data_IF_508103347496
#
_entry.id   IF_508103347496
#
_cell.length_a   1.000
_cell.length_b   1.000
_cell.length_c   1.000
_cell.angle_alpha   90.00
_cell.angle_beta   90.00
_cell.angle_gamma   90.00
#
_symmetry.space_group_name_H-M   'P 1'
#
loop_
_entity.id
_entity.type
_entity.pdbx_description
1 polymer ?
#
# COMPACT_ATOMS: atom_id res chain seq x y z
N UNK A 1 -44.28 -48.53 -29.86
CA UNK A 1 -42.40 -48.50 -29.66
C UNK A 1 -42.33 -47.19 -29.19
N UNK A 2 -41.85 -47.55 -27.94
CA UNK A 2 -41.51 -46.29 -27.04
C UNK A 2 -39.54 -45.89 -26.82
N UNK A 3 -39.52 -44.73 -27.58
CA UNK A 3 -38.07 -44.40 -27.46
C UNK A 3 -37.98 -43.84 -26.25
N UNK A 4 -37.36 -43.92 -24.55
CA UNK A 4 -37.05 -43.14 -23.74
C UNK A 4 -36.02 -42.52 -24.04
N UNK A 5 -35.78 -41.16 -23.92
CA UNK A 5 -34.91 -40.56 -23.06
C UNK A 5 -34.19 -40.50 -22.13
N UNK A 6 -32.90 -41.00 -22.21
CA UNK A 6 -32.43 -40.66 -20.59
C UNK A 6 -31.81 -39.36 -20.58
N UNK A 7 -32.29 -38.83 -20.15
CA UNK A 7 -31.54 -37.40 -19.67
C UNK A 7 -30.49 -37.71 -18.92
N UNK A 8 -28.82 -37.57 -19.07
CA UNK A 8 -28.01 -37.78 -18.16
C UNK A 8 -27.96 -36.35 -17.40
N UNK A 9 -27.82 -36.62 -16.11
CA UNK A 9 -28.08 -35.77 -15.42
C UNK A 9 -26.21 -34.76 -15.25
N UNK A 10 -25.92 -33.87 -15.23
CA UNK A 10 -24.88 -33.03 -15.09
C UNK A 10 -23.86 -33.43 -14.25
N UNK A 11 -22.94 -34.25 -14.24
CA UNK A 11 -21.64 -34.40 -13.73
C UNK A 11 -21.22 -33.40 -12.90
N UNK A 12 -21.33 -33.09 -11.96
CA UNK A 12 -20.55 -31.48 -11.01
C UNK A 12 -19.33 -32.05 -11.42
N UNK A 13 -18.43 -31.21 -11.22
CA UNK A 13 -16.95 -31.26 -10.99
C UNK A 13 -16.71 -31.46 -9.45
N UNK A 14 -16.54 -32.80 -9.03
CA UNK A 14 -15.84 -32.75 -7.93
C UNK A 14 -14.81 -32.41 -7.82
N UNK A 15 -14.74 -30.93 -6.77
CA UNK A 15 -13.70 -29.92 -6.81
C UNK A 15 -12.63 -30.91 -5.17
N UNK A 16 -12.04 -31.76 -5.70
CA UNK A 16 -10.71 -32.14 -4.61
C UNK A 16 -10.32 -30.79 -4.23
N UNK A 17 -10.96 -30.17 -2.63
CA UNK A 17 -10.27 -29.00 -1.97
C UNK A 17 -9.39 -30.43 -1.19
N UNK A 18 -7.86 -30.19 -1.47
CA UNK A 18 -6.65 -31.01 -0.71
C UNK A 18 -6.25 -29.76 0.25
N UNK A 19 -8.09 -29.94 1.41
CA UNK A 19 -7.71 -29.12 2.83
C UNK A 19 -6.22 -29.94 3.52
N UNK A 20 -4.53 -29.92 3.35
CA UNK A 20 -3.92 -30.47 4.30
C UNK A 20 -3.46 -28.96 4.75
N UNK A 21 -3.67 -29.37 6.01
CA UNK A 21 -3.79 -28.23 6.95
C UNK A 21 -2.33 -27.51 7.27
N UNK A 22 -2.05 -26.25 6.86
CA UNK A 22 -0.74 -25.64 6.82
C UNK A 22 -0.23 -25.85 7.83
N UNK A 23 1.16 -25.95 7.69
CA UNK A 23 2.35 -26.00 9.07
C UNK A 23 1.84 -24.87 9.42
N UNK A 24 2.46 -25.44 11.29
CA UNK A 24 1.52 -24.00 12.32
C UNK A 24 2.83 -22.62 11.54
N UNK A 25 4.29 -22.31 11.79
CA UNK A 25 4.82 -21.81 11.39
C UNK A 25 4.74 -20.94 10.30
N UNK A 26 4.08 -21.23 9.17
CA UNK A 26 3.77 -20.73 7.80
C UNK A 26 2.31 -20.14 8.06
N UNK A 27 1.75 -20.94 8.61
CA UNK A 27 0.36 -19.70 8.67
C UNK A 27 0.67 -18.77 9.67
N UNK A 28 1.48 -18.91 11.06
CA UNK A 28 2.07 -17.90 11.62
C UNK A 28 2.61 -16.63 10.31
N UNK A 29 3.78 -17.36 9.50
CA UNK A 29 4.22 -16.34 8.43
C UNK A 29 3.07 -15.60 7.90
N UNK A 30 2.11 -16.04 7.47
CA UNK A 30 1.39 -15.26 6.36
C UNK A 30 0.53 -14.53 7.40
N UNK A 31 -0.33 -15.34 8.88
CA UNK A 31 -1.00 -13.95 9.60
C UNK A 31 0.14 -12.94 9.68
N UNK A 32 1.71 -12.68 9.51
CA UNK A 32 2.49 -11.50 9.87
C UNK A 32 2.39 -10.85 8.38
N UNK A 33 2.35 -11.68 7.27
CA UNK A 33 2.17 -11.25 5.53
C UNK A 33 1.33 -10.36 5.47
N UNK A 34 -0.25 -10.84 5.83
CA UNK A 34 -1.12 -10.18 5.65
C UNK A 34 -1.06 -8.63 6.66
N UNK A 35 -0.86 -8.81 7.30
CA UNK A 35 -0.96 -7.11 8.46
C UNK A 35 -0.06 -6.06 7.35
N UNK A 36 0.82 -6.45 6.33
CA UNK A 36 0.75 -5.16 5.84
C UNK A 36 0.11 -4.20 4.91
N UNK A 37 0.50 -2.76 5.19
CA UNK A 37 0.32 -1.73 4.96
C UNK A 37 -0.65 -1.94 3.21
N UNK A 38 -1.59 -1.82 2.58
CA UNK A 38 -1.95 -1.72 1.16
C UNK A 38 -2.86 -0.34 0.90
N UNK A 39 -2.96 0.36 -0.33
CA UNK A 39 -3.41 1.18 -0.70
C UNK A 39 -5.05 0.97 -0.31
N UNK A 40 -5.72 1.63 0.23
CA UNK A 40 -7.11 1.88 0.64
C UNK A 40 -7.61 0.53 1.17
N UNK A 41 -6.62 0.10 2.03
CA UNK A 41 -6.97 -1.91 2.40
C UNK A 41 -7.02 -2.67 1.19
N UNK A 42 -6.85 -2.84 -0.24
CA UNK A 42 -6.96 -3.76 -0.69
C UNK A 42 -6.36 -4.66 -0.91
N UNK A 43 -5.38 -5.07 -0.41
CA UNK A 43 -4.94 -6.23 -0.17
C UNK A 43 -3.87 -7.12 -1.19
N UNK A 44 -3.47 -6.30 -2.30
CA UNK A 44 -3.50 -7.17 -3.23
C UNK A 44 -2.19 -8.08 -3.51
N UNK A 45 -2.51 -9.14 -2.81
CA UNK A 45 -1.54 -9.97 -2.32
C UNK A 45 -2.40 -11.40 -2.66
N UNK A 46 -1.49 -12.73 -3.05
CA UNK A 46 -1.69 -13.88 -3.18
C UNK A 46 -0.42 -14.88 -2.71
N UNK A 47 -0.80 -15.50 -1.86
CA UNK A 47 0.21 -16.57 -1.42
C UNK A 47 0.03 -18.14 -1.75
N UNK A 48 0.71 -18.33 -2.61
CA UNK A 48 0.75 -19.92 -2.85
C UNK A 48 2.09 -20.46 -2.20
N UNK A 49 1.28 -21.48 -1.40
CA UNK A 49 1.83 -22.39 -0.19
C UNK A 49 1.65 -23.49 -0.57
N UNK A 50 3.37 -24.15 -0.54
CA UNK A 50 3.96 -25.75 -1.19
C UNK A 50 4.75 -25.85 0.04
N UNK A 51 3.96 -26.85 0.80
CA UNK A 51 4.67 -27.27 2.16
C UNK A 51 5.39 -26.04 2.90
N UNK A 52 6.81 -25.72 2.92
CA UNK A 52 7.50 -25.03 3.55
C UNK A 52 7.43 -23.75 3.22
N UNK A 53 7.15 -23.65 1.60
CA UNK A 53 7.61 -22.72 0.61
C UNK A 53 6.11 -21.85 0.55
N UNK A 54 6.34 -20.58 0.39
CA UNK A 54 5.58 -19.32 -0.10
C UNK A 54 6.26 -18.59 -0.88
N UNK A 55 5.19 -18.73 -1.88
CA UNK A 55 5.22 -17.65 -3.47
C UNK A 55 4.36 -16.39 -3.23
N UNK A 56 4.94 -15.00 -2.93
CA UNK A 56 4.35 -14.43 -2.73
C UNK A 56 3.93 -13.49 -4.37
N UNK A 57 2.52 -13.75 -4.70
CA UNK A 57 2.19 -13.06 -5.78
C UNK A 57 1.23 -12.18 -5.55
N UNK A 58 0.86 -10.89 -7.03
CA UNK A 58 0.23 -9.85 -7.03
C UNK A 58 -1.62 -10.45 -7.58
N UNK A 59 -2.29 -10.05 -6.72
CA UNK A 59 -3.93 -9.91 -7.57
C UNK A 59 -3.97 -8.60 -7.88
N UNK A 60 -3.91 -8.79 -9.07
CA UNK A 60 -3.97 -8.00 -9.87
C UNK A 60 -5.80 -7.40 -9.98
N UNK A 61 -6.21 -8.27 -9.58
CA UNK A 61 -8.21 -7.83 -9.69
C UNK A 61 -8.53 -6.91 -8.40
N UNK A 62 -7.68 -7.31 -7.26
CA UNK A 62 -7.89 -5.76 -6.31
C UNK A 62 -7.41 -4.48 -6.17
N UNK A 63 -6.58 -4.55 -7.06
CA UNK A 63 -6.32 -3.14 -7.64
C UNK A 63 -6.16 -2.27 -8.71
N UNK A 64 -6.94 -2.02 -9.71
CA UNK A 64 -7.60 -1.45 -11.05
C UNK A 64 -7.44 -0.41 -11.02
N UNK A 65 -7.07 0.25 -9.92
CA UNK A 65 -7.21 1.62 -10.28
C UNK A 65 -6.05 2.60 -11.47
N UNK A 66 -6.35 3.79 -11.64
CA UNK A 66 -5.69 4.20 -12.73
C UNK A 66 -4.06 4.55 -12.33
N UNK A 67 -4.45 4.89 -10.73
CA UNK A 67 -3.22 4.94 -9.90
C UNK A 67 -2.48 4.01 -9.61
N UNK A 68 -2.53 2.82 -9.99
CA UNK A 68 -2.22 1.47 -9.90
C UNK A 68 -2.17 1.09 -11.66
N UNK A 69 -1.98 1.80 -12.64
CA UNK A 69 -2.10 0.97 -13.52
C UNK A 69 -0.53 0.37 -14.11
N UNK A 70 0.21 0.32 -13.71
CA UNK A 70 1.31 -0.34 -14.19
C UNK A 70 1.91 -1.36 -13.03
N UNK A 71 0.82 -1.44 -12.19
CA UNK A 71 0.96 -2.49 -10.99
C UNK A 71 1.67 -2.08 -10.15
N UNK A 72 2.49 -1.12 -9.82
CA UNK A 72 3.70 -0.48 -8.96
C UNK A 72 3.16 -0.53 -7.05
N UNK A 73 1.83 -0.12 -7.18
CA UNK A 73 1.63 -0.06 -5.64
C UNK A 73 1.38 -1.40 -5.03
N UNK A 74 0.34 -2.12 -5.77
CA UNK A 74 0.45 -3.60 -6.02
C UNK A 74 1.61 -4.35 -5.34
N UNK A 75 2.62 -3.76 -6.17
CA UNK A 75 3.89 -4.69 -6.08
C UNK A 75 4.71 -4.05 -4.84
N UNK A 76 4.82 -2.67 -4.50
CA UNK A 76 5.07 -2.19 -3.12
C UNK A 76 3.99 -2.95 -1.85
N UNK A 77 2.86 -3.15 -2.01
CA UNK A 77 1.64 -3.62 -1.18
C UNK A 77 2.86 -5.03 -0.57
N UNK A 78 3.26 -5.94 -1.64
CA UNK A 78 3.35 -7.53 -1.60
C UNK A 78 4.61 -7.43 -0.82
N UNK A 79 6.22 -6.15 -1.62
CA UNK A 79 7.26 -6.31 -0.92
C UNK A 79 6.83 -6.04 0.65
N UNK A 80 6.04 -5.15 1.05
CA UNK A 80 5.87 -4.77 2.47
C UNK A 80 5.16 -6.25 3.62
N UNK A 81 4.47 -6.95 2.67
CA UNK A 81 3.76 -8.26 3.02
C UNK A 81 4.95 -9.20 3.23
N UNK A 82 6.15 -9.37 2.29
CA UNK A 82 7.42 -10.18 2.18
C UNK A 82 8.14 -9.61 3.39
N UNK A 83 8.68 -8.64 3.91
CA UNK A 83 9.15 -8.30 4.55
C UNK A 83 8.24 -8.17 6.24
N UNK A 84 7.29 -8.39 6.10
CA UNK A 84 6.59 -8.57 7.31
C UNK A 84 7.08 -10.40 7.59
N UNK A 85 6.46 -11.05 6.47
CA UNK A 85 7.02 -12.79 6.67
C UNK A 85 8.35 -12.61 7.10
N UNK A 86 8.76 -12.08 6.84
CA UNK A 86 10.57 -12.44 7.18
C UNK A 86 11.38 -11.95 8.40
N UNK A 87 10.44 -10.52 8.47
CA UNK A 87 10.51 -10.38 10.02
C UNK A 87 9.82 -11.40 11.04
N UNK A 88 9.32 -11.93 10.93
CA UNK A 88 8.18 -12.48 11.49
C UNK A 88 9.32 -14.45 11.84
N UNK A 89 9.99 -14.46 10.30
CA UNK A 89 10.55 -16.10 10.43
C UNK A 89 11.97 -15.46 11.28
N UNK A 90 12.38 -14.53 11.05
CA UNK A 90 13.65 -14.51 11.82
C UNK A 90 13.16 -14.24 13.85
N UNK A 91 12.10 -13.84 14.10
CA UNK A 91 11.60 -13.62 15.43
C UNK A 91 11.90 -15.27 15.82
N UNK A 92 11.30 -15.86 14.54
CA UNK A 92 10.87 -17.77 15.22
C UNK A 92 12.12 -18.34 15.38
N UNK A 93 13.46 -17.83 14.19
CA UNK A 93 14.58 -18.38 14.64
C UNK A 93 14.58 -19.22 13.23
N UNK A 94 13.79 -19.07 12.30
CA UNK A 94 13.71 -20.15 11.24
C UNK A 94 14.63 -19.45 10.34
N UNK A 95 15.24 -20.37 9.45
CA UNK A 95 16.25 -20.55 8.52
C UNK A 95 15.45 -20.31 7.12
N UNK A 96 15.63 -19.07 6.39
CA UNK A 96 15.40 -18.83 4.82
C UNK A 96 15.70 -19.00 3.88
N UNK A 97 15.55 -19.86 2.76
CA UNK A 97 16.11 -19.72 1.59
C UNK A 97 14.90 -19.00 0.31
N UNK A 98 15.70 -17.74 -0.46
CA UNK A 98 15.42 -17.10 -1.19
C UNK A 98 15.16 -18.02 -2.35
N UNK A 99 14.61 -17.95 -3.04
CA UNK A 99 14.73 -18.44 -4.69
C UNK A 99 14.55 -17.78 -5.70
N UNK A 100 14.62 -17.79 -6.59
CA UNK A 100 14.31 -16.92 -8.13
C UNK A 100 12.83 -17.34 -8.00
N UNK A 101 12.54 -15.93 -8.56
CA UNK A 101 10.68 -15.60 -8.82
C UNK A 101 10.24 -17.43 -10.05
N UNK A 102 9.39 -17.74 -9.60
CA UNK A 102 8.71 -18.73 -10.31
C UNK A 102 7.22 -18.11 -10.55
N UNK A 103 6.69 -18.54 -11.55
CA UNK A 103 5.47 -18.47 -12.07
C UNK A 103 4.81 -16.81 -12.04
N UNK A 104 5.12 -16.05 -11.95
CA UNK A 104 4.98 -14.60 -11.98
C UNK A 104 4.80 -14.29 -10.48
N UNK A 105 5.47 -15.09 -9.32
CA UNK A 105 5.56 -14.88 -8.55
C UNK A 105 6.75 -13.62 -7.54
N UNK A 106 6.61 -12.52 -7.18
CA UNK A 106 7.59 -11.39 -7.03
C UNK A 106 8.69 -11.74 -5.84
N UNK A 107 8.48 -12.97 -5.20
CA UNK A 107 9.27 -13.57 -4.57
C UNK A 107 8.78 -15.10 -3.86
N UNK A 108 9.62 -16.35 -4.00
CA UNK A 108 9.45 -17.45 -3.58
C UNK A 108 10.42 -17.83 -2.29
N UNK A 109 9.82 -18.38 -1.69
CA UNK A 109 10.89 -18.28 0.16
C UNK A 109 10.61 -19.35 0.50
N UNK A 110 11.73 -20.37 0.86
CA UNK A 110 11.04 -21.07 1.69
C UNK A 110 11.75 -21.10 3.25
N UNK A 111 10.92 -21.34 4.48
CA UNK A 111 11.12 -21.37 5.53
C UNK A 111 11.04 -22.94 6.51
N UNK A 112 12.26 -23.14 7.10
CA UNK A 112 12.60 -23.76 8.04
C UNK A 112 11.57 -23.98 8.48
N UNK A 113 11.18 -25.10 9.66
CA UNK A 113 10.52 -25.00 10.90
C UNK A 113 11.55 -24.98 11.87
N UNK A 114 10.58 -23.61 13.11
CA UNK A 114 11.20 -23.44 14.37
C UNK A 114 11.28 -24.25 15.02
N UNK A 115 12.08 -24.03 16.69
CA UNK A 115 11.91 -24.84 17.64
C UNK A 115 11.27 -24.39 18.18
N UNK A 116 10.60 -23.29 17.96
CA UNK A 116 9.73 -22.38 18.85
C UNK A 116 8.88 -21.23 18.36
N UNK A 117 7.42 -21.21 18.29
CA UNK A 117 6.82 -20.23 17.86
C UNK A 117 6.29 -19.07 19.35
N UNK A 118 7.14 -18.00 19.44
CA UNK A 118 7.15 -16.90 20.15
C UNK A 118 6.04 -15.93 19.19
N UNK A 119 5.66 -14.95 20.41
CA UNK A 119 4.44 -13.94 19.99
C UNK A 119 5.00 -12.96 18.81
N UNK A 120 4.41 -12.73 18.53
CA UNK A 120 4.70 -11.25 17.34
C UNK A 120 5.13 -10.28 17.67
N UNK A 121 6.03 -9.76 16.91
CA UNK A 121 6.70 -8.25 17.38
C UNK A 121 5.26 -7.55 17.69
N UNK A 122 5.32 -6.61 18.43
CA UNK A 122 4.24 -5.83 19.16
C UNK A 122 3.75 -4.87 17.69
N UNK A 123 5.18 -3.98 17.27
CA UNK A 123 4.71 -3.16 16.24
C UNK A 123 4.27 -3.87 15.42
N UNK A 124 4.40 -4.73 14.55
CA UNK A 124 3.61 -5.16 13.45
C UNK A 124 2.03 -5.44 13.99
N UNK A 125 1.42 -5.95 14.96
CA UNK A 125 0.26 -5.39 15.32
C UNK A 125 -0.48 -4.11 15.62
N UNK A 126 0.65 -3.16 15.96
CA UNK A 126 0.48 -1.81 16.63
C UNK A 126 0.48 -1.24 15.31
N UNK A 127 1.39 -1.07 14.75
CA UNK A 127 1.35 0.00 13.19
C UNK A 127 -0.08 0.02 12.59
N UNK A 128 -0.40 1.04 11.99
CA UNK A 128 -2.06 1.31 11.61
C UNK A 128 -1.34 3.17 10.72
N UNK A 129 -2.50 3.34 9.97
CA UNK A 129 -2.22 4.83 9.04
C UNK A 129 -3.35 5.54 9.88
N UNK A 130 -1.66 6.47 10.76
CA UNK A 130 -2.82 8.02 11.41
C UNK A 130 -2.61 8.74 10.35
N UNK A 131 -3.81 9.76 10.42
CA UNK A 131 -4.06 10.45 9.46
C UNK A 131 -4.92 12.10 10.67
N UNK A 132 -4.50 11.67 11.65
CA UNK A 132 -4.79 12.95 12.36
C UNK A 132 -3.77 14.26 11.87
N UNK A 133 -3.67 15.46 12.50
CA UNK A 133 -2.72 16.31 12.60
C UNK A 133 -2.07 16.25 13.44
N UNK A 134 -0.20 16.37 13.50
CA UNK A 134 0.49 15.58 14.50
C UNK A 134 0.78 17.09 15.25
N UNK A 135 1.52 17.01 16.53
CA UNK A 135 2.17 17.77 17.17
C UNK A 135 2.96 18.68 17.03
N UNK A 136 3.58 18.61 15.58
CA UNK A 136 4.48 19.37 14.67
C UNK A 136 5.88 19.41 15.76
N UNK A 137 6.09 18.52 16.59
CA UNK A 137 7.35 18.28 17.28
C UNK A 137 8.71 17.84 16.59
N UNK A 138 9.63 18.83 16.54
CA UNK A 138 10.62 18.17 16.11
C UNK A 138 11.40 16.78 16.64
N UNK A 139 12.06 16.32 15.92
CA UNK A 139 12.61 14.81 16.50
C UNK A 139 14.14 15.37 16.94
N UNK A 140 14.81 15.20 17.62
CA UNK A 140 16.14 15.38 18.20
C UNK A 140 16.99 14.59 17.43
N UNK A 141 18.64 14.76 16.87
CA UNK A 141 19.71 14.28 16.26
C UNK A 141 19.86 12.53 16.56
N UNK A 142 19.61 11.73 17.84
CA UNK A 142 20.09 10.82 18.34
C UNK A 142 18.50 9.97 17.96
N UNK A 143 17.56 10.75 17.64
CA UNK A 143 16.24 9.89 17.04
C UNK A 143 16.52 9.45 15.76
N UNK A 144 16.78 10.39 14.94
CA UNK A 144 17.21 10.48 13.45
C UNK A 144 18.52 9.04 13.25
N UNK A 145 19.09 9.37 14.22
CA UNK A 145 20.37 8.45 14.26
C UNK A 145 19.92 7.23 14.40
N UNK A 146 19.13 6.71 15.37
CA UNK A 146 18.63 5.72 15.49
C UNK A 146 17.46 5.20 14.71
N UNK A 147 16.69 5.89 14.06
CA UNK A 147 15.92 5.62 13.03
C UNK A 147 17.24 5.31 11.36
N UNK A 148 18.09 6.11 11.15
CA UNK A 148 19.04 5.26 10.08
C UNK A 148 19.62 3.90 10.37
N UNK A 149 19.74 3.79 11.31
CA UNK A 149 20.71 2.78 11.86
C UNK A 149 19.38 1.36 11.69
N UNK A 150 18.25 1.12 12.26
CA UNK A 150 17.56 0.61 11.86
C UNK A 150 16.98 0.53 10.65
N UNK A 151 17.16 1.34 9.33
CA UNK A 151 16.72 1.34 8.05
C UNK A 151 17.82 0.79 7.19
N UNK A 152 18.74 0.41 7.47
CA UNK A 152 19.95 0.01 6.37
C UNK A 152 19.24 0.25 5.41
N UNK A 153 20.68 0.29 4.36
CA UNK A 153 19.99 -0.07 2.73
C UNK A 153 19.67 -1.17 2.28
N UNK A 154 18.48 -1.28 1.71
CA UNK A 154 18.09 -2.47 1.12
C UNK A 154 18.01 -2.64 -0.35
N UNK A 155 18.90 -3.70 -0.70
CA UNK A 155 19.33 -3.69 -2.31
C UNK A 155 19.86 -2.17 -2.83
N UNK A 156 19.35 -2.28 -4.05
CA UNK A 156 19.10 -0.59 -4.20
C UNK A 156 18.53 0.88 -3.95
N UNK A 157 17.68 0.93 -2.74
CA UNK A 157 16.54 1.15 -1.80
C UNK A 157 17.45 2.25 -0.68
N UNK A 158 17.23 3.31 -1.07
CA UNK A 158 18.02 4.16 -0.01
C UNK A 158 16.56 4.65 1.16
N UNK A 159 16.78 4.79 2.49
CA UNK A 159 15.83 5.25 3.05
C UNK A 159 16.22 6.63 3.99
N UNK A 160 15.86 7.66 3.62
CA UNK A 160 16.03 9.28 3.72
C UNK A 160 15.33 10.07 4.72
N UNK A 161 15.98 9.83 5.70
CA UNK A 161 15.28 10.87 6.57
C UNK A 161 15.14 11.95 6.67
N UNK A 162 14.10 12.57 6.83
CA UNK A 162 14.21 14.66 6.88
C UNK A 162 13.31 14.84 8.03
N UNK A 163 14.03 16.18 8.62
CA UNK A 163 13.21 16.84 10.01
C UNK A 163 11.52 17.71 9.18
N UNK A 164 11.54 18.61 9.84
CA UNK A 164 10.43 19.35 9.85
C UNK A 164 10.55 20.28 8.35
N UNK A 165 11.57 21.03 8.63
CA UNK A 165 11.76 21.80 7.32
C UNK A 165 11.41 21.46 6.33
N UNK A 166 11.78 19.99 5.65
CA UNK A 166 11.52 19.32 4.36
C UNK A 166 9.90 19.13 4.41
N UNK A 167 9.49 18.77 5.95
CA UNK A 167 8.03 18.40 5.79
C UNK A 167 7.19 19.66 4.96
N UNK A 168 7.60 20.78 5.90
CA UNK A 168 6.86 22.37 5.22
C UNK A 168 6.80 22.88 3.31
N UNK A 169 8.30 22.33 3.42
CA UNK A 169 8.72 22.62 1.98
C UNK A 169 7.68 21.87 0.52
N UNK A 170 7.33 20.23 1.62
CA UNK A 170 6.63 19.90 0.23
C UNK A 170 5.51 19.83 0.65
N UNK A 171 4.73 20.39 1.41
CA UNK A 171 3.43 21.08 1.98
C UNK A 171 2.77 21.57 0.31
N UNK A 172 3.27 22.16 -0.20
CA UNK A 172 2.49 22.74 -1.31
C UNK A 172 2.29 21.89 -2.82
N UNK A 173 3.80 20.88 -2.66
CA UNK A 173 3.67 19.52 -4.03
C UNK A 173 2.42 19.15 -3.36
N UNK A 174 2.58 18.66 -2.60
CA UNK A 174 1.23 17.60 -2.26
C UNK A 174 0.31 18.12 -2.40
N UNK A 175 0.04 19.45 -1.83
CA UNK A 175 -1.77 19.94 -2.01
C UNK A 175 -1.59 20.05 -3.44
N UNK A 176 -0.90 19.84 -4.59
CA UNK A 176 -1.42 20.41 -5.81
C UNK A 176 -1.40 18.89 -6.73
N UNK A 177 -0.76 17.80 -6.08
CA UNK A 177 -0.41 16.61 -6.37
C UNK A 177 -2.08 15.41 -5.99
N UNK A 178 -2.58 15.66 -4.58
CA UNK A 178 -3.58 15.51 -4.26
C UNK A 178 -4.93 16.16 -4.95
N UNK A 179 -5.09 17.53 -5.01
CA UNK A 179 -5.98 18.53 -6.01
C UNK A 179 -5.63 18.24 -7.38
N UNK A 180 -4.82 17.62 -8.25
CA UNK A 180 -4.82 16.81 -9.51
C UNK A 180 -5.31 15.55 -9.53
N UNK A 181 -5.02 14.67 -8.32
CA UNK A 181 -5.33 12.98 -8.24
C UNK A 181 -7.30 12.98 -7.77
N UNK A 182 -7.39 14.06 -7.45
CA UNK A 182 -9.26 14.09 -6.89
C UNK A 182 -9.96 14.46 -8.08
N UNK A 183 -9.09 15.48 -8.92
CA UNK A 183 -9.66 16.15 -10.07
C UNK A 183 -10.06 15.31 -10.50
N UNK A 184 -9.04 13.91 -11.15
CA UNK A 184 -9.51 12.73 -11.74
C UNK A 184 -10.55 11.96 -11.82
N UNK A 185 -11.58 11.87 -12.66
CA UNK A 185 -13.04 11.38 -12.04
C UNK A 185 -12.72 9.88 -12.19
N UNK A 186 -12.14 9.22 -12.70
CA UNK A 186 -11.74 7.55 -12.47
C UNK A 186 -10.89 7.55 -10.72
N UNK A 187 -9.94 8.19 -10.47
CA UNK A 187 -9.40 8.14 -9.37
C UNK A 187 -10.12 8.29 -8.30
N UNK A 188 -11.16 9.46 -8.12
CA UNK A 188 -11.94 9.54 -6.86
C UNK A 188 -12.88 8.47 -7.43
N UNK A 189 -14.04 7.79 -8.25
CA UNK A 189 -14.48 7.05 -8.10
C UNK A 189 -13.91 6.00 -7.19
N UNK A 190 -12.64 5.21 -7.39
CA UNK A 190 -11.71 4.23 -7.14
C UNK A 190 -11.94 4.50 -5.27
N UNK A 191 -11.54 5.82 -5.41
CA UNK A 191 -10.74 6.15 -3.71
C UNK A 191 -12.08 6.19 -3.09
N UNK A 192 -13.43 6.48 -3.35
CA UNK A 192 -14.72 6.80 -2.66
C UNK A 192 -15.21 5.35 -2.65
N UNK A 193 -15.23 4.52 -3.65
CA UNK A 193 -15.80 2.59 -3.54
C UNK A 193 -14.79 2.41 -2.12
N UNK A 194 -13.52 2.45 -2.05
CA UNK A 194 -12.77 1.78 -0.68
C UNK A 194 -13.39 2.36 0.23
N UNK A 195 -13.85 3.30 0.49
CA UNK A 195 -14.87 3.85 1.76
C UNK A 195 -16.15 3.30 1.90
N UNK A 196 -16.36 2.80 3.32
CA UNK A 196 -17.17 1.91 3.64
C UNK A 196 -18.15 3.27 4.34
N UNK A 197 -19.25 3.61 3.60
CA UNK A 197 -20.30 4.35 4.17
C UNK A 197 -21.10 4.12 4.76
N UNK A 198 -21.18 2.64 4.79
CA UNK A 198 -22.77 1.93 5.42
C UNK A 198 -22.14 1.24 6.83
N UNK A 199 -21.06 1.12 7.15
CA UNK A 199 -20.73 0.97 8.36
C UNK A 199 -20.24 2.49 9.55
N UNK A 200 -20.32 1.98 10.96
CA UNK A 200 -19.95 2.78 11.76
C UNK A 200 -18.45 3.07 11.95
N UNK A 201 -18.47 4.56 12.35
CA UNK A 201 -16.86 5.27 12.13
C UNK A 201 -15.71 3.92 12.99
N UNK A 202 -16.09 3.39 14.51
CA UNK A 202 -15.42 2.47 14.92
C UNK A 202 -15.38 1.49 14.28
N UNK A 203 -16.32 1.21 13.50
CA UNK A 203 -16.62 -0.45 13.29
C UNK A 203 -15.17 -1.25 12.11
N UNK A 204 -14.83 -2.11 12.38
CA UNK A 204 -13.36 -2.61 11.92
C UNK A 204 -13.76 -3.29 10.53
N UNK A 205 -13.57 -2.74 9.81
CA UNK A 205 -13.52 -3.82 8.48
C UNK A 205 -12.49 -4.28 7.89
N UNK A 206 -12.83 -5.52 6.92
CA UNK A 206 -11.76 -6.08 6.44
C UNK A 206 -11.08 -5.47 4.84
N UNK A 207 -12.27 -5.18 4.19
CA UNK A 207 -12.10 -4.56 2.93
C UNK A 207 -12.61 -3.56 2.65
N UNK A 208 -10.87 -2.07 2.31
CA UNK A 208 -11.46 -0.71 2.31
C UNK A 208 -11.40 -0.14 3.74
N UNK A 209 -12.27 0.71 4.11
CA UNK A 209 -11.85 2.37 5.04
C UNK A 209 -13.20 2.47 5.59
N UNK A 210 -13.14 2.70 6.64
CA UNK A 210 -14.45 2.78 7.39
C UNK A 210 -14.25 4.37 7.50
N UNK A 211 -15.23 5.34 7.47
CA UNK A 211 -15.09 7.17 7.73
C UNK A 211 -14.15 7.34 8.97
N UNK A 212 -14.10 6.43 9.93
CA UNK A 212 -13.34 6.98 11.30
C UNK A 212 -11.80 6.88 10.90
N UNK A 213 -11.50 6.04 10.23
CA UNK A 213 -10.04 5.58 9.39
C UNK A 213 -9.65 7.14 8.86
N UNK A 214 -10.34 8.17 8.21
CA UNK A 214 -10.30 9.20 7.40
C UNK A 214 -10.07 10.30 8.74
N UNK A 215 -9.86 10.22 9.82
CA UNK A 215 -9.71 11.00 10.90
C UNK A 215 -10.20 12.62 10.37
N UNK A 216 -11.70 12.30 9.46
CA UNK A 216 -12.26 13.66 9.02
C UNK A 216 -12.63 14.79 10.51
N UNK A 217 -12.92 16.36 10.20
CA UNK A 217 -13.73 16.77 11.52
C UNK A 217 -14.98 17.04 10.23
N UNK A 218 -15.83 17.33 11.75
CA UNK A 218 -17.23 17.17 10.92
C UNK A 218 -17.59 18.34 9.84
N UNK A 219 -17.11 19.43 9.16
CA UNK A 219 -17.10 19.88 8.37
C UNK A 219 -16.36 19.01 6.84
N UNK A 220 -15.52 18.77 6.96
CA UNK A 220 -14.63 17.57 6.08
C UNK A 220 -15.65 16.53 5.66
N UNK A 221 -15.92 15.87 7.40
CA UNK A 221 -17.36 14.53 6.52
C UNK A 221 -18.22 14.93 5.52
N UNK A 222 -18.90 16.70 5.79
CA UNK A 222 -19.90 16.62 5.00
C UNK A 222 -19.82 16.99 4.09
N UNK A 223 -18.21 17.78 3.45
CA UNK A 223 -17.86 17.78 2.31
C UNK A 223 -17.39 16.16 1.76
N UNK A 224 -16.93 15.78 2.33
CA UNK A 224 -16.75 14.42 1.66
C UNK A 224 -17.86 13.37 1.34
N UNK A 225 -19.21 13.63 2.21
CA UNK A 225 -20.40 12.88 1.94
C UNK A 225 -20.85 13.71 0.46
N UNK A 226 -20.58 14.82 0.42
CA UNK A 226 -20.93 15.49 -0.80
C UNK A 226 -20.22 15.02 -2.21
N UNK A 227 -18.98 14.39 -2.28
CA UNK A 227 -18.45 13.71 -3.21
C UNK A 227 -19.09 12.63 -3.80
N UNK A 228 -20.03 11.88 -2.85
CA UNK A 228 -20.59 10.86 -3.54
C UNK A 228 -21.98 11.13 -4.39
N UNK A 229 -22.27 12.45 -4.08
CA UNK A 229 -23.68 12.59 -4.59
C UNK A 229 -23.81 14.00 -5.43
N UNK A 230 -22.74 14.30 -5.99
CA UNK A 230 -22.21 15.74 -6.73
C UNK A 230 -21.74 15.53 -8.31
N UNK A 231 -22.32 16.14 -9.33
CA UNK A 231 -21.91 15.84 -10.30
C UNK A 231 -20.34 16.74 -10.56
N UNK A 232 -19.34 16.25 -11.43
CA UNK A 232 -18.42 16.73 -11.22
C UNK A 232 -17.50 18.10 -11.57
N UNK A 233 -18.71 18.47 -12.64
CA UNK A 233 -18.43 20.36 -12.74
C UNK A 233 -19.09 21.38 -11.46
N UNK A 234 -19.89 20.90 -10.98
CA UNK A 234 -20.08 20.86 -9.79
C UNK A 234 -19.04 20.94 -8.68
N UNK A 235 -18.68 19.91 -8.18
CA UNK A 235 -17.61 19.42 -7.60
C UNK A 235 -15.86 20.70 -7.48
N UNK A 236 -16.26 20.83 -8.94
CA UNK A 236 -15.03 21.83 -9.31
C UNK A 236 -15.26 23.07 -9.00
N UNK A 237 -16.36 23.88 -9.31
CA UNK A 237 -16.81 24.90 -8.72
C UNK A 237 -17.13 25.10 -7.51
N UNK A 238 -17.45 24.08 -6.80
CA UNK A 238 -16.92 24.72 -5.38
C UNK A 238 -16.03 23.97 -4.93
N UNK A 239 -15.07 24.35 -5.49
CA UNK A 239 -13.69 23.68 -5.03
C UNK A 239 -13.24 22.44 -4.51
N UNK A 240 -13.69 21.93 -4.32
CA UNK A 240 -13.82 20.45 -3.46
C UNK A 240 -12.46 20.47 -3.86
N UNK A 241 -11.93 19.72 -4.89
CA UNK A 241 -10.66 19.10 -5.05
C UNK A 241 -9.30 19.93 -4.02
N UNK A 242 -9.67 21.22 -4.46
CA UNK A 242 -8.54 22.21 -3.98
C UNK A 242 -8.71 22.26 -2.42
N UNK A 243 -10.08 21.85 -1.56
CA UNK A 243 -10.01 21.86 -0.10
C UNK A 243 -9.21 20.08 0.35
N UNK A 244 -9.53 19.13 -0.61
CA UNK A 244 -8.79 17.88 -0.60
C UNK A 244 -7.17 18.08 -0.34
N UNK A 245 -6.59 18.63 -1.46
CA UNK A 245 -4.90 19.30 -1.55
C UNK A 245 -4.91 19.95 -0.59
N UNK A 246 -5.84 20.99 0.43
CA UNK A 246 -5.17 21.95 1.64
C UNK A 246 -4.93 20.79 2.53
N UNK A 247 -6.32 20.01 2.73
CA UNK A 247 -6.34 18.74 3.77
C UNK A 247 -4.83 18.35 3.72
N UNK A 248 -4.41 17.80 2.34
CA UNK A 248 -3.25 16.70 2.35
C UNK A 248 -2.06 17.86 2.88
N UNK A 249 -1.88 19.42 2.36
CA UNK A 249 -0.78 19.84 2.70
C UNK A 249 -0.70 20.02 4.19
N UNK A 250 -2.07 20.13 4.50
CA UNK A 250 -1.85 20.46 6.40
C UNK A 250 -1.54 19.50 7.53
N UNK A 251 -1.76 18.33 6.68
CA UNK A 251 -1.22 16.97 7.14
C UNK A 251 0.09 16.69 6.87
N UNK A 252 0.78 16.84 5.83
CA UNK A 252 2.31 17.25 6.05
C UNK A 252 3.24 18.10 6.43
N UNK A 253 2.31 19.35 6.45
CA UNK A 253 3.11 20.57 7.24
C UNK A 253 2.98 19.84 9.14
N UNK A 254 2.27 19.62 9.67
CA UNK A 254 1.99 19.36 11.07
C UNK A 254 2.82 18.27 11.55
N UNK A 255 3.49 17.51 10.25
CA UNK A 255 4.48 16.18 10.36
C UNK A 255 5.80 16.61 11.19
N UNK A 256 6.60 15.86 12.17
CA UNK A 256 7.60 16.04 13.13
C UNK A 256 8.63 15.80 11.79
N UNK A 257 8.19 15.36 10.86
CA UNK A 257 9.63 14.89 9.44
C UNK A 257 8.57 13.74 8.28
N UNK A 258 9.30 13.67 7.66
CA UNK A 258 9.08 12.84 6.38
C UNK A 258 10.05 12.03 6.10
N UNK A 259 10.08 10.68 5.86
CA UNK A 259 10.35 9.55 5.09
C UNK A 259 10.59 9.23 3.60
N UNK A 260 11.64 9.10 3.03
CA UNK A 260 11.41 8.77 1.19
C UNK A 260 12.25 7.76 1.17
N UNK A 261 11.72 7.16 0.30
CA UNK A 261 12.17 5.23 -0.18
C UNK A 261 12.83 5.81 -1.60
N UNK A 262 13.94 6.21 -1.82
CA UNK A 262 14.45 6.69 -2.91
C UNK A 262 15.86 5.05 -3.45
N UNK A 263 15.02 4.70 -5.09
CA UNK A 263 15.77 3.56 -5.46
C UNK A 263 15.88 3.94 -7.39
N UNK A 264 17.19 3.51 -7.83
CA UNK A 264 17.58 3.17 -9.01
C UNK A 264 16.81 2.24 -9.96
N UNK A 265 15.99 2.60 -10.65
CA UNK A 265 15.42 1.31 -11.41
C UNK A 265 13.71 2.01 -11.56
N UNK A 266 13.10 1.30 -12.18
CA UNK A 266 11.57 1.00 -12.10
C UNK A 266 11.50 -0.62 -12.51
N UNK A 267 12.02 -1.44 -12.24
CA UNK A 267 11.55 -3.39 -12.60
C UNK A 267 10.70 -3.43 -10.80
N UNK A 268 9.74 -4.71 -11.21
CA UNK A 268 9.42 -5.27 -10.33
C UNK A 268 10.17 -5.66 -8.55
N UNK A 269 11.28 -6.41 -8.99
CA UNK A 269 12.40 -5.89 -7.69
C UNK A 269 11.99 -4.69 -6.75
N UNK A 270 12.93 -3.64 -7.77
CA UNK A 270 12.91 -2.37 -7.08
C UNK A 270 11.74 -1.89 -6.69
N UNK A 271 10.27 -2.18 -7.14
CA UNK A 271 9.33 -1.53 -6.28
C UNK A 271 8.80 -2.63 -5.34
N UNK A 272 9.48 -3.83 -4.92
CA UNK A 272 9.43 -5.11 -3.87
C UNK A 272 10.31 -4.42 -2.97
N UNK A 273 11.56 -4.05 -3.10
CA UNK A 273 12.23 -3.38 -2.21
C UNK A 273 11.99 -2.10 -1.38
N UNK A 274 11.52 -1.33 -2.65
CA UNK A 274 10.90 -0.11 -1.90
C UNK A 274 10.02 -0.63 -0.91
N UNK A 275 8.69 -1.70 -0.91
CA UNK A 275 7.77 -1.86 0.04
C UNK A 275 8.38 -2.39 1.54
N UNK A 276 9.39 -3.02 1.21
CA UNK A 276 10.06 -3.97 2.03
C UNK A 276 10.91 -3.12 3.26
N UNK A 277 11.18 -1.98 2.14
CA UNK A 277 12.46 -0.73 3.12
C UNK A 277 11.23 -0.03 4.11
N UNK A 278 9.96 0.50 3.10
CA UNK A 278 8.99 1.31 3.89
C UNK A 278 8.61 0.71 4.86
N UNK A 279 8.27 -0.45 4.97
CA UNK A 279 7.51 -1.81 6.15
C UNK A 279 8.69 -1.31 7.00
N UNK A 280 10.14 -1.60 6.89
CA UNK A 280 11.32 -1.22 8.04
C UNK A 280 11.23 -0.34 8.36
N UNK A 281 10.93 0.94 7.98
CA UNK A 281 10.88 2.34 8.25
C UNK A 281 9.62 2.32 9.47
N UNK A 282 8.68 1.60 8.77
CA UNK A 282 7.07 2.24 9.02
C UNK A 282 6.98 1.88 10.85
N UNK A 283 7.95 0.20 11.04
CA UNK A 283 8.09 -0.21 12.25
C UNK A 283 8.98 0.17 13.42
N UNK A 284 9.90 0.68 12.41
CA UNK A 284 11.08 1.24 13.71
C UNK A 284 10.37 2.58 13.63
N UNK A 285 9.79 3.62 13.24
CA UNK A 285 8.59 4.70 14.16
C UNK A 285 8.26 3.77 14.90
N UNK A 286 6.98 3.00 14.67
CA UNK A 286 6.14 2.32 15.66
C UNK A 286 7.08 2.15 16.84
N UNK A 287 7.71 1.40 17.15
CA UNK A 287 8.94 1.34 17.96
C UNK A 287 9.13 2.32 18.84
N UNK A 288 9.26 3.25 17.97
CA UNK A 288 9.58 4.90 18.93
C UNK A 288 8.19 5.57 19.44
N UNK A 289 6.96 4.73 19.34
CA UNK A 289 5.97 5.33 19.94
C UNK A 289 6.04 6.44 18.81
N UNK A 290 5.48 6.71 17.95
CA UNK A 290 5.52 7.74 16.67
C UNK A 290 4.67 6.79 15.51
N UNK A 291 3.68 7.78 15.17
CA UNK A 291 2.71 7.52 14.30
C UNK A 291 3.08 7.92 13.22
N UNK A 292 2.52 7.25 11.50
CA UNK A 292 2.98 7.21 10.49
C UNK A 292 1.95 7.56 9.43
N UNK A 293 2.18 7.98 8.35
CA UNK A 293 0.85 8.64 7.31
C UNK A 293 1.55 8.01 5.74
N UNK A 294 1.35 6.94 4.95
CA UNK A 294 2.35 6.90 3.74
C UNK A 294 1.59 8.35 2.74
N UNK A 295 2.05 9.22 2.11
CA UNK A 295 1.28 9.86 1.23
C UNK A 295 1.98 9.05 -0.36
N UNK A 296 1.42 8.55 -1.27
CA UNK A 296 1.62 8.36 -2.63
C UNK A 296 0.86 8.80 -4.01
N UNK A 297 0.38 10.59 -3.79
CA UNK A 297 -0.11 11.19 -4.49
C UNK A 297 0.36 11.39 -5.86
N UNK A 298 2.11 11.48 -5.34
CA UNK A 298 2.83 11.81 -6.52
C UNK A 298 3.39 10.48 -7.08
N UNK A 299 3.63 9.52 -6.58
CA UNK A 299 3.87 8.27 -7.62
C UNK A 299 2.38 8.21 -8.47
N UNK A 300 1.38 8.18 -7.90
CA UNK A 300 0.08 8.42 -8.59
C UNK A 300 0.16 8.85 -9.77
N UNK A 301 0.49 9.88 -9.46
CA UNK A 301 0.31 11.34 -11.11
C UNK A 301 1.35 10.58 -11.23
N UNK A 302 2.88 10.34 -11.34
CA UNK A 302 3.72 9.81 -12.32
C UNK A 302 2.93 8.37 -13.21
N UNK A 303 2.59 7.54 -12.61
CA UNK A 303 1.75 6.39 -13.20
C UNK A 303 0.79 6.77 -13.48
N UNK A 304 -0.08 7.53 -13.83
CA UNK A 304 -0.95 8.04 -14.47
C UNK A 304 -0.24 8.72 -15.84
N UNK A 305 -0.03 9.74 -15.59
CA UNK A 305 0.95 10.73 -16.75
C UNK A 305 1.58 9.51 -17.86
N UNK A 306 2.40 8.24 -17.11
CA UNK A 306 2.93 7.63 -18.08
C UNK A 306 1.99 6.70 -18.71
N UNK A 307 1.11 6.44 -18.23
CA UNK A 307 -0.21 5.29 -18.64
C UNK A 307 -1.15 6.24 -19.47
N UNK A 308 -1.22 7.35 -19.35
CA UNK A 308 -1.78 8.55 -20.93
C UNK A 308 -1.13 8.59 -21.37
N UNK A 309 0.47 9.18 -21.29
CA UNK A 309 1.23 8.95 -22.61
C UNK A 309 1.44 8.05 -23.50
N UNK A 310 1.40 6.76 -23.18
CA UNK A 310 1.53 5.33 -23.70
C UNK A 310 -0.13 5.02 -24.53
N UNK A 311 -1.25 5.30 -24.25
CA UNK A 311 -2.57 5.31 -24.50
C UNK A 311 -2.33 6.22 -25.24
N UNK A 312 -1.67 7.14 -25.95
CA UNK A 312 -2.24 8.61 -26.55
C UNK A 312 -3.58 9.30 -26.02
N UNK A 313 -3.85 8.98 -24.83
CA UNK A 313 -4.77 10.12 -24.33
C UNK A 313 -4.53 11.40 -24.04
N UNK A 314 -5.14 12.25 -24.03
CA UNK A 314 -5.35 13.94 -23.93
C UNK A 314 -5.32 13.60 -22.26
N UNK A 315 -4.79 14.22 -21.34
CA UNK A 315 -5.12 14.67 -20.44
C UNK A 315 -4.81 16.25 -20.39
N UNK A 316 -6.26 16.90 -19.64
CA UNK A 316 -5.80 18.24 -19.14
C UNK A 316 -5.76 18.90 -18.55
N UNK A 317 -4.48 18.45 -17.53
CA UNK A 317 -3.89 18.31 -16.16
C UNK A 317 -2.46 18.06 -16.80
N UNK A 318 -2.38 17.61 -17.78
CA UNK A 318 -0.77 16.91 -18.19
C UNK A 318 0.35 18.23 -18.07
N UNK A 319 0.29 19.37 -18.15
CA UNK A 319 1.36 20.40 -18.06
C UNK A 319 1.09 20.54 -16.64
N UNK A 320 0.54 20.94 -15.61
CA UNK A 320 0.10 21.01 -14.21
C UNK A 320 0.93 19.51 -13.29
N UNK A 321 0.42 18.64 -13.90
CA UNK A 321 0.89 17.45 -13.78
C UNK A 321 2.67 17.42 -13.83
N UNK A 322 3.00 17.92 -14.77
CA UNK A 322 4.56 17.49 -15.74
C UNK A 322 5.28 18.84 -14.37
N UNK A 323 4.53 19.89 -14.04
CA UNK A 323 5.51 21.11 -13.34
C UNK A 323 4.97 20.63 -11.97
N UNK A 324 4.44 19.99 -11.32
CA UNK A 324 4.17 19.03 -9.99
C UNK A 324 5.24 17.82 -9.99
N UNK A 325 5.26 17.53 -10.90
CA UNK A 325 6.39 16.23 -10.59
C UNK A 325 7.79 16.53 -10.39
N UNK A 326 8.14 18.03 -11.45
CA UNK A 326 8.92 18.94 -11.90
C UNK A 326 9.93 19.37 -10.70
N UNK A 327 8.50 20.07 -9.83
CA UNK A 327 9.06 20.83 -8.54
C UNK A 327 9.21 19.41 -7.35
N UNK A 328 8.60 18.17 -7.53
CA UNK A 328 8.79 17.15 -6.65
C UNK A 328 10.46 16.53 -6.72
N UNK A 329 10.86 16.32 -8.15
CA UNK A 329 11.89 16.25 -8.53
C UNK A 329 12.84 17.29 -7.52
N UNK A 330 12.77 18.58 -7.78
CA UNK A 330 13.37 19.59 -6.90
C UNK A 330 13.95 19.28 -5.67
N UNK A 331 12.44 19.15 -5.43
CA UNK A 331 12.12 19.16 -3.63
C UNK A 331 13.52 17.86 -2.82
N UNK A 332 13.74 16.75 -3.92
CA UNK A 332 14.65 15.62 -3.50
C UNK A 332 15.72 15.93 -4.18
N UNK A 333 16.63 16.61 -3.40
CA UNK A 333 17.92 16.33 -4.48
C UNK A 333 18.92 15.16 -4.42
N UNK A 334 18.28 14.01 -3.61
CA UNK A 334 19.08 12.93 -3.96
C UNK A 334 18.21 11.99 -4.93
N UNK A 335 17.13 12.46 -5.51
CA UNK A 335 16.41 11.79 -6.37
C UNK A 335 17.37 11.81 -7.80
N UNK A 336 17.69 10.49 -8.15
CA UNK A 336 18.26 10.56 -9.56
C UNK A 336 17.19 10.37 -9.98
N UNK A 337 17.43 11.03 -11.48
CA UNK A 337 16.67 11.25 -12.95
C UNK A 337 16.15 9.97 -13.51
N UNK A 338 16.42 9.01 -13.36
CA UNK A 338 15.93 7.78 -13.63
C UNK A 338 15.10 7.27 -12.32
N UNK A 339 15.06 7.92 -11.29
CA UNK A 339 14.05 7.09 -9.92
C UNK A 339 12.98 7.49 -10.51
N UNK A 340 12.01 7.03 -10.00
CA UNK A 340 10.53 6.59 -9.81
C UNK A 340 9.95 7.78 -8.83
N UNK A 341 9.22 8.56 -8.63
CA UNK A 341 8.48 9.43 -7.77
C UNK A 341 8.67 8.25 -6.44
N UNK A 342 9.23 8.98 -5.48
CA UNK A 342 9.11 8.42 -3.98
C UNK A 342 7.58 8.51 -3.50
N UNK A 343 7.18 6.88 -2.41
CA UNK A 343 6.31 7.30 -1.73
C UNK A 343 6.71 8.31 -0.71
N UNK A 344 6.15 8.87 0.32
CA UNK A 344 6.34 9.84 1.29
C UNK A 344 5.52 9.45 2.49
N UNK A 345 6.26 8.95 3.74
CA UNK A 345 6.09 8.72 4.90
C UNK A 345 6.17 9.82 5.60
N UNK A 346 5.16 10.18 6.36
CA UNK A 346 5.28 11.39 7.06
C UNK A 346 4.75 10.60 8.52
N UNK A 347 5.35 11.81 9.27
CA UNK A 347 5.44 10.75 11.03
C UNK A 347 5.60 11.94 11.96
N UNK A 348 5.17 11.80 13.05
CA UNK A 348 5.19 12.58 14.25
C UNK A 348 4.44 12.03 15.20
N UNK A 349 4.27 12.98 16.14
CA UNK A 349 3.32 12.55 17.72
C UNK A 349 1.87 12.81 17.38
N UNK A 350 0.83 11.77 17.56
CA UNK A 350 -0.64 12.03 17.26
C UNK A 350 -1.35 11.14 18.26
N UNK A 351 -2.14 11.19 18.60
CA UNK A 351 -3.58 10.63 19.65
C UNK A 351 -3.39 9.34 18.06
N UNK A 352 -3.57 7.86 19.30
CA UNK A 352 -4.27 6.81 18.27
C UNK A 352 -5.58 7.13 17.94
N UNK A 353 -5.17 6.16 16.58
CA UNK A 353 -6.29 6.38 15.32
C UNK A 353 -7.50 6.07 16.03
N UNK A 354 -8.92 6.48 15.79
CA UNK A 354 -10.49 6.49 15.56
C UNK A 354 -10.95 5.10 15.57
N UNK A 355 -10.40 4.48 14.16
CA UNK A 355 -10.74 3.46 13.81
C UNK A 355 -9.70 2.55 13.20
N UNK A 356 -9.74 0.89 13.01
CA UNK A 356 -8.32 0.67 12.64
C UNK A 356 -8.97 -0.31 11.37
N UNK A 357 -8.35 -1.02 10.68
CA UNK A 357 -8.83 -1.79 9.63
C UNK A 357 -7.99 -3.12 9.96
N UNK A 358 -9.25 -4.37 9.86
CA UNK A 358 -9.10 -5.50 9.95
C UNK A 358 -8.17 -6.35 8.53
N UNK A 359 -7.78 -7.46 8.34
CA UNK A 359 -7.00 -7.79 7.27
C UNK A 359 -7.81 -9.08 6.96
N UNK A 360 -8.28 -9.56 5.75
CA UNK A 360 -8.86 -10.63 5.12
C UNK A 360 -8.34 -11.97 6.15
N UNK A 361 -8.68 -13.01 5.91
CA UNK A 361 -8.41 -14.11 6.49
C UNK A 361 -7.59 -14.90 5.45
N UNK A 362 -6.01 -15.13 6.02
CA UNK A 362 -5.65 -16.25 5.26
C UNK A 362 -6.10 -16.58 3.72
N UNK A 363 -6.56 -17.60 4.61
CA UNK A 363 -8.07 -18.36 3.33
C UNK A 363 -7.88 -17.54 2.27
N UNK A 364 -8.84 -16.75 2.61
CA UNK A 364 -8.95 -15.48 1.09
C UNK A 364 -8.05 -15.26 0.38
N UNK A 365 -6.27 -15.50 0.89
CA UNK A 365 -5.51 -14.72 0.24
C UNK A 365 -4.89 -16.06 -0.66
N UNK A 366 -4.90 -17.28 -0.08
CA UNK A 366 -4.13 -18.17 -0.79
C UNK A 366 -4.66 -18.14 -2.37
N UNK A 367 -3.57 -18.43 -2.79
CA UNK A 367 -3.79 -18.74 -4.56
C UNK A 367 -3.67 -20.18 -4.32
N UNK A 368 -4.70 -21.41 -5.68
CA UNK A 368 -4.52 -22.62 -6.14
C UNK A 368 -3.51 -22.56 -7.36
N UNK A 369 -2.84 -23.96 -7.01
CA UNK A 369 -1.81 -23.95 -8.36
C UNK A 369 -2.29 -23.91 -9.77
N UNK A 370 -3.55 -23.76 -10.22
CA UNK A 370 -4.01 -23.88 -11.23
C UNK A 370 -5.11 -22.40 -11.77
N UNK A 371 -5.24 -21.92 -10.91
CA UNK A 371 -6.46 -20.72 -10.90
C UNK A 371 -5.80 -19.18 -11.61
N UNK A 372 -4.09 -19.45 -11.07
CA UNK A 372 -3.55 -17.84 -11.19
C UNK A 372 -2.66 -17.71 -11.66
N UNK A 373 -2.55 -18.29 -12.92
CA UNK A 373 -0.93 -18.55 -14.08
C UNK A 373 -1.62 -17.33 -14.76
N UNK A 374 -0.76 -16.20 -15.03
CA UNK A 374 -1.06 -15.17 -15.54
C UNK A 374 -0.64 -15.35 -17.24
N UNK A 375 -1.98 -15.12 -18.16
CA UNK A 375 -2.36 -15.31 -19.10
C UNK A 375 -0.51 -14.59 -19.59
N UNK A 376 0.09 -15.39 -20.48
CA UNK A 376 0.95 -15.29 -21.59
C UNK A 376 1.71 -13.65 -21.87
N UNK A 377 2.40 -12.77 -22.10
CA UNK A 377 2.05 -11.73 -22.32
C UNK A 377 2.03 -11.68 -23.96
N UNK A 378 1.00 -10.77 -24.10
CA UNK A 378 0.25 -10.34 -25.37
C UNK A 378 1.65 -10.04 -26.17
N UNK A 379 1.79 -10.86 -27.44
CA UNK A 379 2.91 -10.09 -28.09
C UNK A 379 2.60 -8.66 -29.12
#
# INVERSE_FOLDING_TARGET
MDEASTEREPVQPEGVTDETPLPPHIERILDAARLAPSRDNLQPWRFLVDGETISFLVDHERDRSPANADGRMARIAVGAAIECALLRAGRMGTVTKVQAPRDGALATITFSAPKRIPEPDKALVQRATNRHLYDARALDDATFAWLREATPVLESVRTLWFGRERAKTLGPIIEEAETLFFADPRNREVALQAVRFDVRDREEVTRGLSLGCLELSASERATFAALLKTPQERLAAMGVFAKTGARARRLVESASGVCVFTATGADSATDVAVGRSMQRAWLALTRRGLVAHPISALASLETMQEAATRAGTPNADAERIAAALTAARAAFPNLERESRMPIVLRFGWAPPTTARVRRLPVVESLATARADTPPPPRE
#
